data_IF_507726058339
#
_entry.id   IF_507726058339
#
_cell.length_a   1.000
_cell.length_b   1.000
_cell.length_c   1.000
_cell.angle_alpha   90.00
_cell.angle_beta   90.00
_cell.angle_gamma   90.00
#
_symmetry.space_group_name_H-M   'P 1'
#
loop_
_entity.id
_entity.type
_entity.pdbx_description
1 polymer ?
#
# COMPACT_ATOMS: atom_id res chain seq x y z
N UNK A 1 -8.94 19.72 22.27
CA UNK A 1 -9.94 18.96 20.83
C UNK A 1 -8.19 17.92 20.42
N UNK A 2 -8.97 17.00 19.70
CA UNK A 2 -7.33 16.05 19.19
C UNK A 2 -8.15 15.72 17.78
N UNK A 3 -6.65 16.25 16.73
CA UNK A 3 -6.67 15.96 15.68
C UNK A 3 -6.20 14.49 15.40
N UNK A 4 -6.76 13.72 14.36
CA UNK A 4 -5.93 12.63 13.69
C UNK A 4 -5.59 12.80 12.35
N UNK A 5 -4.53 12.67 11.96
CA UNK A 5 -4.11 12.92 10.60
C UNK A 5 -3.80 11.24 10.03
N UNK A 6 -4.07 10.87 9.13
CA UNK A 6 -3.98 9.65 8.13
C UNK A 6 -2.36 9.58 7.40
N UNK A 7 -2.23 9.20 7.63
CA UNK A 7 -0.77 8.73 6.76
C UNK A 7 0.28 7.99 6.86
N UNK A 8 0.40 7.17 5.86
CA UNK A 8 1.82 6.01 5.22
C UNK A 8 3.00 6.09 5.37
N UNK A 9 3.57 5.17 6.04
CA UNK A 9 5.13 5.75 5.55
C UNK A 9 5.45 5.46 4.38
N UNK A 10 7.06 6.01 4.26
CA UNK A 10 7.55 6.45 3.02
C UNK A 10 7.95 5.09 2.62
N UNK A 11 7.92 4.06 2.51
CA UNK A 11 8.03 2.53 2.49
C UNK A 11 7.13 1.91 2.19
N UNK A 12 5.39 2.45 2.51
CA UNK A 12 4.37 1.85 2.83
C UNK A 12 4.12 1.44 1.57
N UNK A 13 3.59 -0.04 1.91
CA UNK A 13 3.55 -0.59 0.11
C UNK A 13 4.17 -0.81 -1.12
N UNK A 14 5.62 -0.64 -1.05
CA UNK A 14 6.86 -0.76 -1.62
C UNK A 14 6.65 -1.96 -2.69
N UNK A 15 6.84 -3.32 -1.95
CA UNK A 15 6.98 -4.11 -2.11
C UNK A 15 5.50 -4.68 -3.22
N UNK A 16 4.51 -4.26 -2.63
CA UNK A 16 3.24 -4.82 -3.52
C UNK A 16 3.68 -4.12 -4.67
N UNK A 17 3.66 -2.74 -4.43
CA UNK A 17 3.63 -1.49 -5.61
C UNK A 17 4.91 -1.64 -6.59
N UNK A 18 5.87 -2.39 -6.11
CA UNK A 18 6.91 -2.76 -7.16
C UNK A 18 6.51 -4.11 -7.86
N UNK A 19 6.09 -4.88 -7.15
CA UNK A 19 5.15 -6.26 -8.02
C UNK A 19 3.92 -5.70 -9.21
N UNK A 20 3.09 -4.76 -8.47
CA UNK A 20 1.92 -4.02 -9.81
C UNK A 20 2.74 -3.25 -10.95
N UNK A 21 4.14 -2.99 -10.51
CA UNK A 21 4.61 -2.30 -11.48
C UNK A 21 5.33 -3.01 -12.59
N UNK A 22 6.05 -4.11 -11.86
CA UNK A 22 6.41 -5.17 -12.85
C UNK A 22 5.72 -6.11 -13.70
N UNK A 23 4.23 -5.98 -12.89
CA UNK A 23 2.81 -7.02 -13.73
C UNK A 23 2.40 -5.86 -15.06
N UNK A 24 1.98 -4.86 -14.21
CA UNK A 24 1.60 -3.50 -15.27
C UNK A 24 2.49 -3.43 -16.43
N UNK A 25 3.69 -3.33 -16.05
CA UNK A 25 4.85 -3.54 -17.01
C UNK A 25 4.50 -4.70 -18.18
N UNK A 26 4.78 -5.72 -18.07
CA UNK A 26 4.59 -6.99 -18.70
C UNK A 26 3.25 -6.62 -19.24
N UNK A 27 2.41 -6.07 -18.92
CA UNK A 27 1.05 -6.05 -19.57
C UNK A 27 1.18 -4.85 -20.84
N UNK A 28 1.95 -4.27 -20.65
CA UNK A 28 2.07 -2.82 -21.65
C UNK A 28 1.63 -1.46 -20.81
N UNK A 29 1.11 -1.83 -19.62
CA UNK A 29 0.15 -1.08 -19.09
C UNK A 29 1.44 0.30 -18.39
N UNK A 30 0.51 1.65 -18.03
CA UNK A 30 1.61 2.63 -17.25
C UNK A 30 1.05 3.05 -15.92
N UNK A 31 1.64 2.80 -14.65
CA UNK A 31 1.39 3.51 -12.94
C UNK A 31 1.81 4.71 -12.88
N UNK A 32 0.50 5.26 -12.51
CA UNK A 32 0.65 6.91 -12.25
C UNK A 32 1.74 6.94 -10.98
N UNK A 33 2.64 7.51 -10.55
CA UNK A 33 3.25 8.01 -9.72
C UNK A 33 2.53 8.11 -8.50
N UNK A 34 3.44 7.49 -7.50
CA UNK A 34 2.84 6.81 -5.64
C UNK A 34 2.57 8.68 -5.23
N UNK A 35 1.02 8.58 -4.34
CA UNK A 35 0.78 9.88 -4.01
C UNK A 35 1.52 9.82 -2.28
N UNK A 36 2.12 8.96 -2.29
CA UNK A 36 2.82 8.61 -0.59
C UNK A 36 3.85 9.55 -0.94
N UNK A 37 4.64 9.34 -2.12
CA UNK A 37 5.57 10.18 -2.88
C UNK A 37 5.62 11.77 -1.68
N UNK A 38 4.36 12.35 -2.15
CA UNK A 38 3.91 13.80 -1.85
C UNK A 38 4.13 13.78 -0.30
N UNK A 39 3.26 13.19 0.23
CA UNK A 39 2.92 13.63 1.63
C UNK A 39 2.86 12.08 2.60
N UNK A 40 3.91 11.88 3.33
CA UNK A 40 3.95 10.61 4.29
C UNK A 40 4.22 11.11 5.63
N UNK A 41 4.37 9.90 6.60
CA UNK A 41 5.02 10.41 7.58
C UNK A 41 6.34 10.76 8.11
N UNK A 42 6.87 11.06 7.46
CA UNK A 42 8.41 11.53 7.08
C UNK A 42 8.04 13.11 7.58
N UNK A 43 7.07 14.01 6.81
CA UNK A 43 6.77 15.14 6.91
C UNK A 43 6.32 15.38 8.44
N UNK A 44 6.63 15.01 9.37
CA UNK A 44 6.07 15.69 10.52
C UNK A 44 6.92 17.06 11.10
N UNK A 45 8.24 17.24 10.64
CA UNK A 45 8.10 19.16 10.63
C UNK A 45 7.50 19.50 9.98
N UNK A 46 6.52 19.28 8.74
CA UNK A 46 5.57 20.11 8.44
C UNK A 46 4.21 20.50 8.41
N UNK A 47 4.03 19.22 9.56
CA UNK A 47 2.80 19.21 10.14
C UNK A 47 2.79 20.32 11.50
N UNK A 48 3.96 20.11 12.36
CA UNK A 48 4.38 20.97 13.06
C UNK A 48 4.28 22.37 13.23
N UNK A 49 4.70 22.94 11.87
CA UNK A 49 4.31 24.19 11.46
C UNK A 49 3.23 24.84 12.08
N UNK A 50 1.71 23.80 11.43
CA UNK A 50 0.54 24.28 11.97
C UNK A 50 0.15 23.53 13.40
N UNK A 51 0.44 22.35 12.95
CA UNK A 51 -0.29 21.89 14.56
C UNK A 51 1.10 21.22 15.90
N UNK A 52 2.07 21.79 16.31
CA UNK A 52 2.88 22.37 16.85
C UNK A 52 3.23 21.13 18.39
N UNK A 53 2.29 20.31 18.63
CA UNK A 53 1.51 19.43 19.20
C UNK A 53 1.55 17.84 19.16
N UNK A 54 1.84 17.73 16.92
CA UNK A 54 1.71 16.95 16.47
C UNK A 54 2.81 15.62 16.90
N UNK A 55 2.55 14.45 16.79
CA UNK A 55 3.19 13.03 16.95
C UNK A 55 2.96 12.34 16.07
N UNK A 56 3.78 11.87 15.67
CA UNK A 56 3.70 10.27 14.95
C UNK A 56 3.23 9.24 15.49
N UNK A 57 2.35 8.58 15.49
CA UNK A 57 1.70 7.27 15.81
C UNK A 57 2.05 6.28 15.45
N UNK A 58 2.73 4.90 14.98
CA UNK A 58 3.04 3.64 13.76
C UNK A 58 2.06 2.66 14.41
N UNK A 59 1.61 1.64 13.34
CA UNK A 59 1.55 0.61 13.62
C UNK A 59 1.83 -0.21 12.21
N UNK A 60 2.70 -1.34 13.20
CA UNK A 60 3.42 -2.07 12.58
C UNK A 60 2.75 -3.66 12.03
N UNK A 61 1.74 -3.59 12.77
CA UNK A 61 0.85 -4.77 12.83
C UNK A 61 -0.54 -4.53 11.42
N UNK A 62 -0.64 -3.55 11.08
CA UNK A 62 -1.63 -3.37 9.89
C UNK A 62 -2.14 -3.77 9.49
N UNK A 63 -1.29 -4.43 8.96
CA UNK A 63 -1.35 -5.12 7.67
C UNK A 63 -0.71 -6.67 7.55
N UNK A 64 -1.28 -7.58 8.53
CA UNK A 64 -0.13 -8.95 8.84
C UNK A 64 -1.41 -9.47 8.15
N UNK A 65 -0.90 -10.66 6.92
CA UNK A 65 -2.32 -11.28 6.63
C UNK A 65 -2.01 -13.01 6.59
N UNK A 66 -2.83 -13.69 7.61
CA UNK A 66 -2.66 -14.73 7.62
C UNK A 66 -2.43 -15.70 6.64
N UNK A 67 -2.78 -15.82 5.70
CA UNK A 67 -3.83 -16.85 4.62
C UNK A 67 -3.12 -15.48 3.13
N UNK A 68 -2.47 -16.56 1.92
CA UNK A 68 -2.41 -15.50 0.44
C UNK A 68 -3.60 -15.58 0.47
N UNK A 69 -5.06 -15.91 0.05
CA UNK A 69 -6.25 -15.82 -0.46
C UNK A 69 -6.62 -14.35 0.75
N UNK A 70 -6.26 -13.97 1.88
CA UNK A 70 -6.38 -12.95 2.27
C UNK A 70 -5.61 -11.39 1.99
N UNK A 71 -4.45 -11.66 1.70
CA UNK A 71 -3.56 -11.01 0.95
C UNK A 71 -4.05 -10.54 -0.62
N UNK A 72 -4.60 -11.64 -1.10
CA UNK A 72 -5.19 -11.59 -2.59
C UNK A 72 -6.24 -10.59 -2.49
N UNK A 73 -6.96 -11.09 -1.18
CA UNK A 73 -8.60 -10.30 -1.58
C UNK A 73 -8.61 -8.96 -1.79
N UNK A 74 -7.45 -8.51 -0.70
CA UNK A 74 -7.06 -7.25 -0.07
C UNK A 74 -6.42 -6.61 -1.66
N UNK A 75 -5.49 -7.51 -2.34
CA UNK A 75 -4.80 -6.61 -3.68
C UNK A 75 -5.66 -6.25 -4.68
N UNK A 76 -6.66 -7.34 -4.66
CA UNK A 76 -8.22 -7.10 -5.62
C UNK A 76 -9.09 -6.23 -5.15
N UNK A 77 -8.86 -5.89 -4.34
CA UNK A 77 -9.96 -4.42 -3.87
C UNK A 77 -9.14 -3.44 -3.98
N UNK A 78 -7.68 -3.14 -3.72
CA UNK A 78 -7.03 -1.65 -3.59
C UNK A 78 -6.70 -1.62 -4.91
N UNK A 79 -5.81 -2.22 -5.52
CA UNK A 79 -4.50 -2.29 -6.93
C UNK A 79 -5.50 -2.60 -8.06
N UNK A 80 -6.63 -3.26 -8.23
CA UNK A 80 -6.87 -3.00 -9.78
C UNK A 80 -7.79 -1.92 -10.68
N UNK A 81 -8.00 -1.05 -9.73
CA UNK A 81 -8.44 0.24 -9.94
C UNK A 81 -7.74 1.64 -10.05
N UNK A 82 -5.83 0.77 -9.63
CA UNK A 82 -5.19 1.81 -9.34
C UNK A 82 -4.31 1.76 -11.27
N UNK A 83 -5.01 0.91 -11.97
CA UNK A 83 -4.05 0.85 -13.34
C UNK A 83 -4.99 1.77 -14.27
N UNK A 84 -3.69 2.23 -15.17
CA UNK A 84 -4.66 3.35 -16.13
C UNK A 84 -4.07 2.87 -17.56
N UNK A 85 -5.51 2.66 -18.50
CA UNK A 85 -6.46 2.53 -18.41
C UNK A 85 -6.98 1.25 -17.09
N UNK A 86 -8.00 2.07 -16.03
CA UNK A 86 -8.42 0.90 -15.58
C UNK A 86 -9.00 -0.28 -16.37
N UNK A 87 -8.82 -1.64 -15.95
CA UNK A 87 -9.43 -2.74 -16.44
C UNK A 87 -10.73 -3.14 -16.56
N UNK A 88 -11.40 -3.13 -17.76
CA UNK A 88 -12.78 -2.62 -18.10
C UNK A 88 -13.32 -3.95 -18.00
N UNK A 89 -12.97 -5.23 -18.05
CA UNK A 89 -13.51 -6.33 -18.04
C UNK A 89 -13.06 -7.59 -17.43
N UNK A 90 -13.59 -8.56 -16.55
CA UNK A 90 -13.24 -9.39 -15.74
C UNK A 90 -12.55 -10.52 -16.26
N UNK A 91 -12.48 -10.88 -17.57
CA UNK A 91 -10.83 -11.20 -18.00
C UNK A 91 -9.60 -10.74 -17.99
N UNK A 92 -9.81 -9.43 -17.88
CA UNK A 92 -8.02 -8.52 -17.55
C UNK A 92 -8.17 -8.88 -16.17
N UNK A 93 -9.28 -8.15 -14.75
CA UNK A 93 -9.20 -8.88 -14.01
C UNK A 93 -8.27 -10.37 -13.30
N UNK A 94 -8.74 -11.17 -13.94
CA UNK A 94 -8.98 -12.32 -13.75
C UNK A 94 -7.11 -13.05 -13.99
N UNK A 95 -6.73 -12.10 -15.47
CA UNK A 95 -5.49 -12.86 -15.73
C UNK A 95 -4.34 -11.80 -14.78
N UNK A 96 -5.03 -10.62 -14.08
CA UNK A 96 -3.82 -10.38 -13.13
C UNK A 96 -4.08 -10.51 -11.89
N UNK A 97 -4.61 -11.38 -11.62
CA UNK A 97 -5.07 -11.97 -10.16
C UNK A 97 -4.74 -13.32 -10.39
N UNK A 98 -4.56 -13.95 -11.44
CA UNK A 98 -3.51 -15.42 -12.06
C UNK A 98 -2.59 -14.88 -11.95
N UNK A 99 -1.57 -13.91 -12.27
CA UNK A 99 -0.43 -13.31 -12.14
C UNK A 99 0.56 -13.04 -11.22
N UNK A 100 -0.29 -12.44 -10.06
CA UNK A 100 -0.16 -11.84 -8.90
C UNK A 100 0.25 -13.16 -7.68
N UNK A 101 -0.90 -14.06 -7.97
CA UNK A 101 -1.42 -15.44 -6.79
C UNK A 101 0.56 -15.92 -6.41
N UNK A 102 1.14 -16.44 -7.68
CA UNK A 102 2.20 -17.23 -7.51
C UNK A 102 3.27 -15.91 -6.56
N UNK A 103 3.62 -14.73 -7.41
CA UNK A 103 4.33 -13.99 -6.53
C UNK A 103 3.74 -13.74 -5.26
N UNK A 104 2.70 -13.98 -4.62
CA UNK A 104 2.46 -13.85 -3.31
C UNK A 104 3.40 -14.70 -2.79
N UNK A 105 2.56 -16.08 -3.12
CA UNK A 105 3.18 -17.23 -2.77
C UNK A 105 4.72 -17.36 -2.49
N UNK A 106 5.40 -17.16 -2.98
CA UNK A 106 6.96 -17.13 -3.12
C UNK A 106 7.37 -16.25 -2.12
N UNK A 107 6.50 -15.10 -1.85
CA UNK A 107 6.90 -14.07 -0.83
C UNK A 107 6.67 -14.79 0.59
N UNK A 108 5.60 -15.71 0.62
CA UNK A 108 4.86 -15.92 1.79
C UNK A 108 5.96 -17.14 2.17
N UNK A 109 6.45 -17.86 1.31
CA UNK A 109 7.29 -19.02 1.32
C UNK A 109 9.02 -18.61 2.14
N UNK A 110 9.35 -17.54 1.38
CA UNK A 110 10.26 -16.60 2.01
C UNK A 110 10.02 -16.17 3.02
N UNK A 111 8.99 -15.60 3.43
CA UNK A 111 8.89 -14.83 4.73
C UNK A 111 8.43 -15.38 5.81
N UNK A 112 7.27 -16.49 5.50
CA UNK A 112 7.07 -17.50 5.98
C UNK A 112 5.38 -16.61 6.40
N UNK A 113 5.26 -15.43 6.31
CA UNK A 113 4.01 -14.63 6.47
C UNK A 113 3.87 -13.94 5.12
N UNK A 114 2.68 -13.26 4.94
CA UNK A 114 2.52 -12.34 3.61
C UNK A 114 2.73 -10.96 4.86
N UNK A 115 3.61 -10.19 4.70
CA UNK A 115 3.93 -8.69 5.19
C UNK A 115 3.64 -7.94 4.31
N UNK A 116 2.55 -7.02 4.18
CA UNK A 116 2.80 -5.40 3.23
C UNK A 116 3.29 -4.60 4.23
N UNK A 117 4.68 -4.44 4.02
CA UNK A 117 5.32 -3.01 4.93
C UNK A 117 4.82 -1.82 4.92
N UNK A 118 3.17 -1.87 5.11
CA UNK A 118 2.47 -0.83 4.87
C UNK A 118 2.25 -0.56 6.54
N UNK A 119 3.79 0.31 7.24
CA UNK A 119 3.62 1.14 8.53
C UNK A 119 2.89 2.03 8.18
N UNK A 120 1.58 1.96 8.49
CA UNK A 120 0.44 3.23 8.14
C UNK A 120 0.69 3.74 10.15
N UNK A 121 0.42 5.06 9.92
CA UNK A 121 0.39 6.27 10.70
C UNK A 121 -0.65 6.90 11.15
N UNK A 122 -0.46 7.61 12.06
CA UNK A 122 -1.06 9.07 12.02
C UNK A 122 -0.12 10.12 13.03
N UNK A 123 -0.52 10.95 12.04
CA UNK A 123 -0.19 12.46 13.26
C UNK A 123 -0.80 12.31 13.90
N UNK A 124 -0.86 12.56 15.44
CA UNK A 124 -2.00 13.36 16.67
C UNK A 124 -1.29 14.61 17.19
N UNK A 125 -2.15 15.88 17.01
CA UNK A 125 -2.01 16.93 17.59
C UNK A 125 -3.54 17.11 18.80
N UNK A 126 -3.04 17.46 19.52
CA UNK A 126 -3.96 18.20 20.97
C UNK A 126 -4.01 19.89 20.47
N UNK A 127 -5.10 20.24 20.50
CA UNK A 127 -5.81 21.44 20.48
C UNK A 127 -5.60 22.38 21.25
#
# INVERSE_FOLDING_TARGET
GRVVIGAMAPTAGLALRSLHCRAAAAAGLVVPPNPIARFNLSHLALVQQVLPSARVEKRRDAYLFPATHAALAYYAAEYLDQLEPTPSGQEQRAALLAAISPLLDAARARDGHLRVDMTAGCFVADL
#
